data_IF_956474172993
#
_entry.id   IF_956474172993
#
_cell.length_a   1.000
_cell.length_b   1.000
_cell.length_c   1.000
_cell.angle_alpha   90.00
_cell.angle_beta   90.00
_cell.angle_gamma   90.00
#
_symmetry.space_group_name_H-M   'P 1'
#
loop_
_entity.id
_entity.type
_entity.pdbx_description
1 polymer ?
#
# COMPACT_ATOMS: atom_id res chain seq x y z
N UNK A 1 19.08 -4.45 -8.14
CA UNK A 1 19.16 -5.14 -9.38
C UNK A 1 17.68 -4.40 -10.27
N UNK A 2 18.60 -4.12 -11.46
CA UNK A 2 17.19 -3.82 -12.51
C UNK A 2 16.66 -5.27 -13.43
N UNK A 3 15.24 -5.25 -13.32
CA UNK A 3 14.84 -6.04 -13.84
C UNK A 3 13.87 -6.22 -15.30
N UNK A 4 15.43 -5.94 -16.22
CA UNK A 4 14.47 -5.10 -17.57
C UNK A 4 13.41 -6.03 -18.19
N UNK A 5 13.11 -7.87 -17.66
CA UNK A 5 12.18 -8.33 -18.59
C UNK A 5 10.81 -8.40 -17.49
N UNK A 6 11.03 -7.21 -16.58
CA UNK A 6 9.66 -7.32 -15.70
C UNK A 6 8.79 -6.35 -16.30
N UNK A 7 9.09 -5.45 -17.08
CA UNK A 7 8.28 -4.17 -17.31
C UNK A 7 8.15 -3.44 -16.63
N UNK A 8 6.82 -3.17 -15.76
CA UNK A 8 6.76 -2.28 -14.85
C UNK A 8 6.74 -3.14 -13.48
N UNK A 9 6.73 -4.25 -13.46
CA UNK A 9 6.45 -5.37 -12.03
C UNK A 9 8.09 -4.51 -10.71
N UNK A 10 7.46 -4.61 -10.07
CA UNK A 10 8.55 -4.39 -8.58
C UNK A 10 8.99 -6.22 -7.57
N UNK A 11 9.93 -6.15 -7.16
CA UNK A 11 9.91 -7.41 -5.93
C UNK A 11 10.94 -7.32 -5.22
N UNK A 12 10.69 -7.50 -3.46
CA UNK A 12 11.36 -6.94 -2.85
C UNK A 12 11.52 -8.81 -2.49
N UNK A 13 12.77 -9.87 -2.30
CA UNK A 13 12.66 -10.83 -2.39
C UNK A 13 14.40 -10.95 -1.29
N UNK A 14 14.28 -12.27 -0.47
CA UNK A 14 15.86 -12.80 0.01
C UNK A 14 15.81 -14.41 -0.38
N UNK A 15 17.10 -13.80 -0.48
CA UNK A 15 17.43 -15.64 -0.62
C UNK A 15 18.62 -15.38 0.65
N UNK A 16 18.27 -16.88 0.94
CA UNK A 16 19.68 -17.56 1.73
C UNK A 16 20.79 -18.20 1.13
N UNK A 17 21.77 -17.86 1.36
CA UNK A 17 23.07 -18.92 0.57
C UNK A 17 23.62 -19.98 1.50
N UNK A 18 24.23 -20.99 0.84
CA UNK A 18 25.06 -22.23 1.48
C UNK A 18 25.93 -21.13 2.13
N UNK A 19 25.62 -21.66 3.70
CA UNK A 19 26.10 -21.31 5.06
C UNK A 19 25.13 -19.93 5.78
N UNK A 20 23.69 -19.98 5.44
CA UNK A 20 23.09 -19.51 5.97
C UNK A 20 22.65 -17.85 5.74
N UNK A 21 23.83 -17.24 4.88
CA UNK A 21 23.83 -15.82 5.21
C UNK A 21 22.40 -15.26 4.34
N UNK A 22 21.78 -14.41 4.47
CA UNK A 22 20.19 -13.66 4.13
C UNK A 22 20.82 -12.41 3.31
N UNK A 23 20.78 -12.46 1.63
CA UNK A 23 20.70 -11.15 0.87
C UNK A 23 19.21 -10.72 0.79
N UNK A 24 19.30 -9.81 1.16
CA UNK A 24 17.77 -9.24 0.57
C UNK A 24 18.03 -8.25 -0.87
N UNK A 25 17.17 -8.33 -1.83
CA UNK A 25 17.33 -7.74 -2.68
C UNK A 25 15.87 -6.81 -3.53
N UNK A 26 15.90 -5.74 -3.89
CA UNK A 26 14.89 -5.23 -4.34
C UNK A 26 15.12 -5.04 -6.42
N UNK A 27 14.33 -5.57 -6.62
CA UNK A 27 14.21 -5.68 -8.00
C UNK A 27 12.97 -5.07 -8.91
N UNK A 28 13.95 -4.24 -9.72
CA UNK A 28 13.17 -2.92 -10.16
C UNK A 28 12.85 -3.02 -11.26
N UNK A 29 11.37 -2.70 -11.46
CA UNK A 29 10.96 -3.04 -13.61
C UNK A 29 11.21 -1.53 -13.71
N UNK A 30 11.77 -1.44 -14.73
CA UNK A 30 11.83 0.32 -16.35
C UNK A 30 10.68 0.65 -16.42
N UNK A 31 10.19 1.83 -15.76
CA UNK A 31 8.80 2.72 -16.22
C UNK A 31 8.94 3.74 -16.96
N UNK A 32 10.09 4.45 -17.15
CA UNK A 32 10.69 5.56 -17.44
C UNK A 32 12.06 5.39 -17.81
N UNK A 33 12.31 5.82 -19.43
CA UNK A 33 13.47 6.08 -20.02
C UNK A 33 13.97 7.60 -20.33
N UNK A 34 15.05 7.53 -20.69
CA UNK A 34 15.39 8.66 -21.16
C UNK A 34 15.64 9.04 -22.97
N UNK A 35 15.52 9.83 -23.25
CA UNK A 35 15.88 10.13 -24.45
C UNK A 35 16.79 9.11 -25.49
N UNK A 36 17.54 8.68 -24.65
CA UNK A 36 18.73 7.93 -25.35
C UNK A 36 17.87 6.09 -25.16
N UNK A 37 16.61 5.89 -24.42
CA UNK A 37 16.44 4.83 -24.20
C UNK A 37 16.66 4.15 -23.37
N UNK A 38 17.58 4.32 -22.27
CA UNK A 38 18.15 4.11 -20.41
C UNK A 38 17.17 3.99 -19.76
N UNK A 39 17.37 3.21 -18.73
CA UNK A 39 16.12 3.62 -18.00
C UNK A 39 16.61 4.90 -17.25
N UNK A 40 15.24 5.49 -16.98
CA UNK A 40 15.55 6.60 -16.03
C UNK A 40 14.77 6.23 -14.26
N UNK A 41 15.97 6.32 -13.50
CA UNK A 41 15.14 6.74 -12.67
C UNK A 41 15.69 7.42 -11.26
N UNK A 42 15.57 8.72 -11.97
CA UNK A 42 15.91 10.03 -11.62
C UNK A 42 14.93 10.64 -10.61
N UNK A 43 13.43 10.56 -11.20
CA UNK A 43 12.57 10.83 -10.43
C UNK A 43 12.37 10.80 -8.70
N UNK A 44 11.69 11.00 -7.84
CA UNK A 44 11.24 10.86 -6.14
C UNK A 44 10.70 9.68 -6.49
N UNK A 45 10.31 9.08 -7.10
CA UNK A 45 8.75 7.79 -7.15
C UNK A 45 9.64 6.63 -7.11
N UNK A 46 11.12 6.13 -7.86
CA UNK A 46 12.05 5.12 -7.31
C UNK A 46 12.64 5.25 -6.20
N UNK A 47 12.66 5.86 -5.34
CA UNK A 47 13.20 5.65 -4.22
C UNK A 47 12.04 5.33 -3.15
N UNK A 48 10.61 5.94 -3.59
CA UNK A 48 9.87 4.97 -2.72
C UNK A 48 9.67 3.43 -2.81
N UNK A 49 9.53 3.00 -4.45
CA UNK A 49 9.53 1.92 -4.54
C UNK A 49 10.61 0.96 -4.00
N UNK A 50 11.93 1.51 -4.19
CA UNK A 50 12.87 0.96 -3.42
C UNK A 50 12.86 0.52 -2.16
N UNK A 51 12.45 1.60 -1.48
CA UNK A 51 12.21 1.19 0.29
C UNK A 51 11.08 0.37 0.31
N UNK A 52 9.95 0.60 -0.35
CA UNK A 52 8.73 -0.31 -0.58
C UNK A 52 9.09 -1.96 -0.70
N UNK A 53 10.12 -2.09 -1.87
CA UNK A 53 10.71 -3.63 -1.92
C UNK A 53 11.69 -3.81 -1.19
N UNK A 54 12.48 -3.09 -0.66
CA UNK A 54 13.22 -3.69 0.41
C UNK A 54 12.56 -4.03 1.95
N UNK A 55 11.48 -3.45 2.80
CA UNK A 55 10.65 -3.81 3.95
C UNK A 55 9.92 -4.60 3.39
N UNK A 56 9.55 -5.83 2.16
CA UNK A 56 9.31 -6.35 2.17
C UNK A 56 9.73 -8.06 2.64
N UNK A 57 11.19 -7.73 2.77
CA UNK A 57 12.02 -8.45 3.05
C UNK A 57 11.95 -8.30 4.69
N UNK A 58 11.70 -7.51 5.31
CA UNK A 58 11.75 -7.23 6.77
C UNK A 58 10.39 -7.75 7.57
N UNK A 59 9.13 -7.34 6.70
CA UNK A 59 7.95 -7.68 7.25
C UNK A 59 7.06 -8.84 7.08
N UNK A 60 7.02 -9.14 5.91
CA UNK A 60 6.34 -10.34 5.67
C UNK A 60 7.12 -11.41 6.55
N UNK A 61 8.58 -11.76 6.75
CA UNK A 61 8.82 -12.93 7.52
C UNK A 61 7.82 -13.01 9.05
N UNK A 62 7.45 -11.79 9.55
CA UNK A 62 7.05 -11.34 11.00
C UNK A 62 5.38 -12.21 10.49
N UNK A 63 4.65 -12.19 9.56
CA UNK A 63 3.49 -12.58 10.06
C UNK A 63 3.69 -14.18 10.38
N UNK A 64 4.48 -15.08 9.96
CA UNK A 64 4.87 -16.53 10.19
C UNK A 64 5.69 -16.69 11.62
N UNK A 65 5.98 -15.65 12.03
CA UNK A 65 6.72 -15.52 13.80
C UNK A 65 5.58 -15.67 14.56
N UNK A 66 5.80 -16.05 16.11
CA UNK A 66 5.09 -15.79 17.27
C UNK A 66 3.79 -16.30 17.08
N UNK A 67 3.39 -16.97 16.25
CA UNK A 67 1.96 -16.62 15.92
C UNK A 67 1.36 -15.89 15.87
N UNK A 68 1.79 -14.73 14.93
CA UNK A 68 1.03 -13.58 14.67
C UNK A 68 -0.19 -14.18 13.55
N UNK A 69 0.41 -14.89 12.69
CA UNK A 69 -0.50 -15.18 11.47
C UNK A 69 -1.93 -15.55 12.02
N UNK A 70 -2.29 -16.19 12.58
CA UNK A 70 -3.51 -16.88 14.04
C UNK A 70 -4.37 -15.80 14.34
N UNK A 71 -3.63 -14.84 14.92
CA UNK A 71 -3.83 -13.44 15.97
C UNK A 71 -4.22 -12.32 14.73
N UNK A 72 -3.67 -12.39 14.12
CA UNK A 72 -3.85 -10.98 12.69
C UNK A 72 -5.19 -11.63 12.01
N UNK A 73 -5.75 -13.43 11.92
CA UNK A 73 -6.75 -13.63 11.03
C UNK A 73 -8.07 -13.60 10.96
N UNK A 74 -9.01 -12.89 12.51
CA UNK A 74 -10.08 -12.56 12.47
C UNK A 74 -10.31 -11.10 12.09
N UNK A 75 -9.18 -10.03 12.28
CA UNK A 75 -9.13 -8.57 11.91
C UNK A 75 -9.29 -8.91 10.51
N UNK A 76 -8.03 -9.66 9.76
CA UNK A 76 -8.01 -9.41 8.21
C UNK A 76 -9.02 -10.00 7.58
N UNK A 77 -9.82 -10.98 7.89
CA UNK A 77 -10.94 -11.60 7.39
C UNK A 77 -12.27 -10.60 7.58
N UNK A 78 -12.18 -9.99 8.90
CA UNK A 78 -13.13 -8.78 8.81
C UNK A 78 -13.06 -7.76 7.73
N UNK A 79 -11.50 -7.15 7.74
CA UNK A 79 -11.65 -6.03 6.70
C UNK A 79 -11.50 -6.45 5.19
N UNK A 80 -11.05 -7.63 4.93
CA UNK A 80 -11.09 -8.21 3.62
C UNK A 80 -12.99 -8.15 3.05
N UNK A 81 -13.91 -8.74 4.33
CA UNK A 81 -14.84 -8.90 3.92
C UNK A 81 -15.66 -7.85 3.45
N UNK A 82 -14.94 -6.62 4.41
CA UNK A 82 -15.73 -5.10 3.67
C UNK A 82 -14.68 -4.17 2.77
N UNK A 83 -13.71 -4.62 2.01
CA UNK A 83 -12.90 -4.15 1.32
C UNK A 83 -12.82 -5.04 0.07
N UNK A 84 -13.65 -6.19 0.37
CA UNK A 84 -13.23 -7.23 -0.72
C UNK A 84 -13.18 -6.70 -2.42
N UNK A 85 -14.05 -5.85 -2.76
CA UNK A 85 -14.17 -5.53 -4.15
C UNK A 85 -12.48 -4.68 -4.37
N UNK A 86 -12.60 -3.51 -3.74
CA UNK A 86 -11.83 -2.64 -3.91
C UNK A 86 -10.21 -2.88 -3.82
N UNK A 87 -9.89 -4.10 -2.90
CA UNK A 87 -8.58 -4.75 -2.50
C UNK A 87 -8.41 -5.84 -3.33
N UNK A 88 -9.49 -6.46 -4.23
CA UNK A 88 -9.22 -7.75 -5.16
C UNK A 88 -8.77 -6.89 -6.02
N UNK A 89 -9.39 -6.01 -6.91
CA UNK A 89 -9.11 -4.95 -7.96
C UNK A 89 -7.55 -4.45 -7.81
N UNK A 90 -7.26 -4.34 -6.52
CA UNK A 90 -5.23 -4.24 -6.58
C UNK A 90 -4.85 -5.45 -6.38
N UNK A 91 -5.24 -6.22 -6.44
CA UNK A 91 -4.37 -7.61 -6.41
C UNK A 91 -4.28 -8.13 -5.48
N UNK A 92 -5.15 -7.79 -4.26
CA UNK A 92 -5.05 -8.17 -2.57
C UNK A 92 -6.11 -8.75 -2.03
N UNK A 93 -6.48 -9.91 -3.15
CA UNK A 93 -7.68 -10.85 -2.66
C UNK A 93 -7.89 -11.50 -1.26
N UNK A 94 -6.42 -11.41 -0.45
CA UNK A 94 -6.43 -12.26 0.60
C UNK A 94 -5.65 -11.47 1.87
N UNK A 95 -6.58 -11.53 2.79
CA UNK A 95 -5.97 -10.75 4.18
C UNK A 95 -4.42 -10.32 4.47
N UNK A 96 -3.59 -11.84 4.49
CA UNK A 96 -2.31 -11.75 4.61
C UNK A 96 -1.09 -10.85 3.33
N UNK A 97 -1.21 -11.09 2.49
CA UNK A 97 -0.69 -10.23 1.41
C UNK A 97 -1.22 -9.03 1.88
N UNK A 98 -2.57 -8.55 1.74
CA UNK A 98 -3.26 -6.97 2.57
C UNK A 98 -2.45 -6.56 3.74
N UNK A 99 -1.78 -7.35 4.98
CA UNK A 99 -1.69 -7.08 5.61
C UNK A 99 -0.22 -6.63 5.86
N UNK A 100 0.69 -7.38 4.96
CA UNK A 100 1.88 -7.40 4.62
C UNK A 100 2.10 -6.28 4.00
N UNK A 101 1.86 -5.53 2.97
CA UNK A 101 1.70 -4.36 1.62
C UNK A 101 0.83 -2.94 2.85
N UNK A 102 0.04 -3.60 4.07
CA UNK A 102 -0.28 -2.31 4.66
C UNK A 102 1.04 -1.44 5.72
N UNK A 103 1.63 -2.84 6.10
CA UNK A 103 2.46 -2.31 6.93
C UNK A 103 3.56 -1.74 6.35
N UNK A 104 4.09 -2.52 5.06
CA UNK A 104 5.25 -1.54 4.06
C UNK A 104 5.10 -0.62 3.67
N UNK A 105 3.55 0.20 3.26
CA UNK A 105 3.29 1.21 2.75
C UNK A 105 3.21 2.44 3.73
N UNK A 106 2.52 1.93 4.92
CA UNK A 106 2.95 2.89 6.11
C UNK A 106 4.39 3.11 6.51
N UNK A 107 5.48 2.18 6.10
CA UNK A 107 7.01 2.31 6.49
C UNK A 107 7.78 3.32 5.67
N UNK A 108 7.01 3.36 4.16
CA UNK A 108 7.40 4.28 3.01
C UNK A 108 7.06 5.62 3.91
N UNK A 109 5.69 6.03 4.12
CA UNK A 109 5.40 7.49 4.56
C UNK A 109 6.35 7.84 5.92
N UNK A 110 6.98 6.22 6.47
CA UNK A 110 7.62 6.85 7.77
C UNK A 110 9.12 7.23 7.36
N UNK A 111 9.31 6.79 6.17
CA UNK A 111 10.74 6.89 5.63
C UNK A 111 10.79 8.56 5.28
N UNK A 112 9.95 8.69 4.44
CA UNK A 112 9.63 9.82 4.08
C UNK A 112 9.56 10.95 5.06
N UNK A 113 9.12 11.15 6.17
CA UNK A 113 9.19 11.71 7.17
C UNK A 113 10.57 11.56 8.06
N UNK A 114 10.80 10.81 7.86
CA UNK A 114 12.24 10.57 8.78
C UNK A 114 13.18 11.37 7.95
N UNK A 115 13.15 11.26 6.74
CA UNK A 115 14.40 11.72 5.14
C UNK A 115 14.10 13.37 5.14
N UNK A 116 12.82 13.94 5.60
CA UNK A 116 12.48 15.17 5.50
C UNK A 116 11.69 15.74 4.70
N UNK A 117 11.23 14.83 3.83
CA UNK A 117 10.28 15.24 2.86
C UNK A 117 9.04 16.15 3.28
N UNK A 118 8.90 16.84 2.09
CA UNK A 118 7.64 17.74 1.99
C UNK A 118 6.32 17.46 2.85
N UNK A 119 6.15 18.27 3.34
CA UNK A 119 4.64 17.71 4.42
C UNK A 119 3.14 17.36 2.98
N UNK A 120 3.86 18.36 1.70
CA UNK A 120 3.15 18.42 0.52
C UNK A 120 3.11 17.16 -0.07
N UNK A 121 4.49 16.26 -0.10
CA UNK A 121 5.10 14.99 -0.78
C UNK A 121 4.47 13.94 0.06
N UNK A 122 4.45 14.19 1.50
CA UNK A 122 3.57 12.92 2.30
C UNK A 122 2.10 12.84 2.36
N UNK A 123 1.46 14.15 2.25
CA UNK A 123 0.09 13.87 2.01
C UNK A 123 -0.18 13.50 0.89
N UNK A 124 0.24 13.89 -0.56
CA UNK A 124 0.31 13.10 -1.33
C UNK A 124 0.41 11.58 -1.35
N UNK A 125 1.31 10.96 -0.67
CA UNK A 125 1.15 9.20 -0.88
C UNK A 125 0.36 8.90 0.38
N UNK A 126 0.18 9.30 1.47
CA UNK A 126 -1.34 8.92 1.90
C UNK A 126 -2.32 9.25 1.18
N UNK A 127 -2.61 10.32 0.48
CA UNK A 127 -3.88 10.11 -0.53
C UNK A 127 -4.10 9.05 -1.08
N UNK A 128 -2.88 8.93 -2.40
CA UNK A 128 -2.49 7.75 -2.85
C UNK A 128 -3.02 6.87 -2.58
N UNK A 129 -2.72 6.16 -0.93
CA UNK A 129 -2.68 4.50 -0.36
C UNK A 129 -4.26 4.83 -0.02
N UNK A 130 -4.32 6.26 0.57
CA UNK A 130 -6.15 5.91 0.73
C UNK A 130 -7.07 5.53 -0.54
N UNK A 131 -7.04 6.66 -1.33
CA UNK A 131 -7.58 5.83 -2.87
C UNK A 131 -7.36 4.38 -3.38
N UNK A 132 -6.25 3.40 -3.45
CA UNK A 132 -6.52 2.45 -3.07
C UNK A 132 -6.75 1.66 -1.80
N UNK A 133 -7.60 2.28 -1.10
CA UNK A 133 -8.32 1.61 0.09
C UNK A 133 -6.99 1.00 1.15
N UNK A 134 -5.97 1.25 0.99
CA UNK A 134 -5.13 1.88 2.60
C UNK A 134 -5.59 2.67 3.26
N UNK A 135 -6.61 2.53 3.91
CA UNK A 135 -7.86 3.77 4.47
C UNK A 135 -7.19 4.07 5.85
N UNK A 136 -6.06 3.17 6.55
CA UNK A 136 -5.16 2.99 8.03
C UNK A 136 -3.93 3.41 7.55
N UNK A 137 -3.37 4.42 6.46
CA UNK A 137 -2.57 4.24 6.33
C UNK A 137 -1.36 5.44 7.02
N UNK A 138 -2.02 6.60 7.29
CA UNK A 138 -1.46 7.40 8.09
C UNK A 138 -1.85 7.20 9.72
N UNK A 139 -2.71 6.57 9.78
CA UNK A 139 -2.42 6.08 11.39
C UNK A 139 -1.91 5.07 11.90
N UNK A 140 -1.44 4.04 10.98
CA UNK A 140 -0.75 3.19 11.12
C UNK A 140 0.97 4.07 10.88
N UNK A 141 1.62 4.41 9.78
CA UNK A 141 2.95 5.72 10.00
C UNK A 141 3.04 6.38 11.25
N UNK A 142 1.98 6.63 12.00
CA UNK A 142 1.99 7.38 13.50
C UNK A 142 2.47 6.29 14.15
N UNK A 143 2.07 5.24 14.32
CA UNK A 143 2.33 3.65 15.35
C UNK A 143 3.29 3.67 15.20
N UNK A 144 4.11 3.81 13.51
CA UNK A 144 5.34 3.07 13.01
C UNK A 144 6.35 4.68 13.83
N UNK A 145 5.85 5.56 14.00
CA UNK A 145 6.40 6.89 14.59
C UNK A 145 7.01 6.33 16.11
N UNK A 146 5.63 5.93 16.93
CA UNK A 146 6.33 5.58 17.86
C UNK A 146 7.43 4.21 18.42
N UNK A 147 7.37 3.57 17.40
CA UNK A 147 7.98 2.59 17.28
C UNK A 147 9.82 3.00 17.40
N UNK A 148 9.87 3.91 16.07
CA UNK A 148 11.20 4.91 15.93
C UNK A 148 11.74 5.78 17.23
N UNK A 149 10.73 6.07 18.02
CA UNK A 149 11.25 7.24 19.14
C UNK A 149 11.55 6.02 20.25
N UNK A 150 10.76 5.06 20.20
CA UNK A 150 11.26 3.65 21.60
C UNK A 150 12.08 2.82 21.49
N UNK A 151 13.02 2.70 20.35
CA UNK A 151 13.96 1.77 20.26
C UNK A 151 14.27 0.97 21.57
N UNK A 152 15.02 2.02 22.38
CA UNK A 152 14.90 1.20 23.81
C UNK A 152 13.92 -0.04 24.14
N UNK A 153 12.93 -0.06 24.15
CA UNK A 153 11.76 -0.86 24.48
C UNK A 153 11.95 -1.91 23.34
N UNK A 154 11.87 -1.67 21.98
CA UNK A 154 11.48 -1.91 20.89
C UNK A 154 12.68 -2.27 19.87
N UNK A 155 14.01 -3.04 19.98
CA UNK A 155 15.21 -2.98 19.43
C UNK A 155 14.39 -3.65 17.75
N UNK A 156 13.48 -4.04 18.16
CA UNK A 156 13.21 -4.50 16.33
C UNK A 156 11.86 -5.01 16.05
N UNK A 157 11.49 -4.35 14.75
CA UNK A 157 10.28 -4.37 14.02
C UNK A 157 9.12 -5.97 15.14
N UNK A 158 9.74 -7.27 15.19
CA UNK A 158 9.49 -8.24 15.53
C UNK A 158 8.89 -7.97 17.25
N UNK A 159 9.49 -7.11 18.23
CA UNK A 159 9.29 -6.66 19.49
C UNK A 159 8.17 -5.78 19.49
N UNK A 160 7.80 -4.75 18.58
CA UNK A 160 6.97 -4.25 18.12
C UNK A 160 5.38 -4.61 17.48
N UNK A 161 5.82 -5.78 16.71
CA UNK A 161 4.65 -6.58 16.28
C UNK A 161 3.41 -6.49 16.53
N UNK A 162 3.04 -7.13 18.12
CA UNK A 162 2.10 -7.31 18.81
C UNK A 162 1.32 -5.79 18.55
N UNK A 163 1.86 -4.79 19.18
CA UNK A 163 1.35 -3.48 18.72
C UNK A 163 0.97 -3.31 17.61
N UNK A 164 1.47 -3.65 16.49
CA UNK A 164 0.79 -3.64 15.73
C UNK A 164 -0.96 -4.40 14.80
N UNK A 165 -0.36 -5.58 15.63
CA UNK A 165 -1.92 -6.47 15.77
C UNK A 165 -2.77 -6.08 16.65
N UNK A 166 -2.73 -5.12 17.97
CA UNK A 166 -3.70 -4.37 18.19
C UNK A 166 -4.14 -3.28 17.54
N UNK A 167 -3.69 -2.59 17.42
CA UNK A 167 -3.96 -1.70 15.83
C UNK A 167 -5.00 -2.19 14.50
N UNK A 168 -4.42 -3.39 14.18
CA UNK A 168 -5.30 -4.09 13.37
C UNK A 168 -6.41 -4.28 13.70
N UNK A 169 -6.75 -4.95 14.95
CA UNK A 169 -7.93 -5.64 15.58
C UNK A 169 -8.74 -4.39 15.94
N UNK A 170 -8.51 -2.86 16.06
CA UNK A 170 -8.76 -1.40 16.06
C UNK A 170 -9.51 -1.16 14.82
N UNK A 171 -8.64 -1.10 13.41
CA UNK A 171 -9.34 -1.06 12.34
C UNK A 171 -9.91 -1.80 11.78
N UNK A 172 -10.20 -2.91 12.17
CA UNK A 172 -11.29 -4.33 12.01
C UNK A 172 -12.84 -3.83 12.90
N UNK A 173 -12.28 -2.99 14.11
CA UNK A 173 -13.87 -2.83 14.75
C UNK A 173 -14.15 -1.81 14.00
N UNK A 174 -13.35 -0.42 12.89
CA UNK A 174 -14.07 0.57 12.41
C UNK A 174 -14.36 0.62 11.12
N UNK A 175 -13.69 -0.36 10.14
CA UNK A 175 -13.32 -0.16 8.67
C UNK A 175 -14.50 0.08 7.99
N UNK A 176 -15.79 -0.48 8.54
CA UNK A 176 -17.29 -0.07 7.77
C UNK A 176 -17.35 1.82 7.99
N UNK A 177 -16.99 1.76 8.92
CA UNK A 177 -17.25 3.95 9.66
C UNK A 177 -16.05 4.09 8.29
N UNK A 178 -14.73 3.42 8.41
CA UNK A 178 -13.56 4.35 7.38
C UNK A 178 -13.93 4.30 6.13
N UNK A 179 -14.39 3.14 5.69
CA UNK A 179 -15.25 3.20 4.46
C UNK A 179 -15.87 4.29 3.84
N UNK A 180 -17.08 4.34 4.85
CA UNK A 180 -18.37 5.38 4.60
C UNK A 180 -17.49 6.30 4.63
N UNK A 181 -16.75 7.14 5.70
CA UNK A 181 -15.97 8.37 5.90
C UNK A 181 -15.31 8.54 4.28
N UNK A 182 -14.34 7.82 4.12
CA UNK A 182 -13.78 7.78 2.94
C UNK A 182 -14.95 7.93 1.67
N UNK A 183 -15.61 7.22 1.20
CA UNK A 183 -16.76 7.45 0.34
C UNK A 183 -17.15 8.78 0.64
N UNK A 184 -17.62 9.33 1.41
CA UNK A 184 -18.25 10.76 1.51
C UNK A 184 -17.27 11.83 1.05
N UNK A 185 -16.31 11.50 0.78
CA UNK A 185 -15.24 13.09 0.66
C UNK A 185 -14.56 12.28 -0.75
N UNK A 186 -15.00 11.03 -1.79
CA UNK A 186 -14.84 10.99 -3.21
C UNK A 186 -16.59 11.72 -3.63
N UNK A 187 -15.30 12.71 -5.13
CA UNK A 187 -16.59 13.21 -6.26
C UNK A 187 -17.74 12.32 -6.26
N UNK A 188 -18.59 12.47 -6.16
CA UNK A 188 -19.94 11.34 -6.74
C UNK A 188 -20.61 12.14 -7.98
N UNK A 189 -20.94 10.99 -9.04
CA UNK A 189 -21.08 11.21 -10.43
C UNK A 189 -22.92 12.14 -10.31
N UNK A 190 -22.88 13.28 -10.42
CA UNK A 190 -23.85 13.83 -10.22
C UNK A 190 -25.33 14.06 -11.73
N UNK A 191 -24.29 13.83 -12.55
CA UNK A 191 -25.18 13.99 -14.33
C UNK A 191 -23.70 13.50 -15.06
N UNK A 192 -24.68 12.35 -15.78
CA UNK A 192 -23.99 11.80 -17.65
C UNK A 192 -24.98 12.60 -18.34
N UNK A 193 -24.16 13.09 -19.39
CA UNK A 193 -25.04 14.11 -20.90
C UNK A 193 -23.98 12.79 -22.00
N UNK A 194 -24.75 12.27 -23.19
CA UNK A 194 -25.98 12.51 -23.57
C UNK A 194 -26.87 11.06 -22.73
N UNK A 195 -26.41 10.50 -22.20
CA UNK A 195 -27.33 9.75 -21.47
C UNK A 195 -27.39 9.26 -19.90
N UNK A 196 -27.91 8.96 -19.22
CA UNK A 196 -27.90 8.52 -17.73
C UNK A 196 -27.61 7.09 -17.68
N UNK A 197 -26.49 7.72 -16.22
CA UNK A 197 -25.77 6.51 -15.64
C UNK A 197 -26.61 5.52 -15.50
N UNK A 198 -25.63 4.12 -15.87
CA UNK A 198 -26.59 2.64 -15.97
C UNK A 198 -27.36 2.34 -17.42
N UNK A 199 -27.45 3.68 -18.59
CA UNK A 199 -28.02 3.45 -19.59
C UNK A 199 -27.38 2.13 -19.97
N UNK A 200 -28.10 1.38 -21.03
CA UNK A 200 -27.93 0.21 -22.26
C UNK A 200 -28.19 0.94 -23.44
N UNK A 201 -27.63 0.13 -24.63
CA UNK A 201 -27.62 0.35 -25.86
C UNK A 201 -27.20 2.14 -26.03
N UNK A 202 -26.06 2.56 -25.44
CA UNK A 202 -25.50 3.40 -25.85
C UNK A 202 -24.86 3.53 -27.43
N UNK A 203 -25.25 4.37 -28.00
CA UNK A 203 -24.86 4.67 -29.52
C UNK A 203 -22.79 4.54 -29.24
N UNK A 204 -22.39 2.60 -30.29
CA UNK A 204 -21.12 3.33 -30.07
C UNK A 204 -20.57 4.14 -31.28
N UNK A 205 -21.06 5.10 -31.29
CA UNK A 205 -20.64 6.38 -32.51
C UNK A 205 -20.65 7.76 -31.62
N UNK A 206 -20.63 7.76 -30.00
CA UNK A 206 -20.66 8.94 -29.38
C UNK A 206 -18.84 8.84 -29.26
N UNK A 207 -18.88 10.26 -29.67
CA UNK A 207 -17.53 10.47 -29.61
C UNK A 207 -17.01 11.98 -28.67
N UNK A 208 -18.33 12.02 -27.26
CA UNK A 208 -18.10 13.04 -26.54
C UNK A 208 -19.07 12.57 -25.44
N UNK A 209 -18.72 12.82 -24.75
CA UNK A 209 -19.33 12.17 -23.03
C UNK A 209 -19.40 13.59 -22.01
N UNK A 210 -20.13 14.13 -21.52
CA UNK A 210 -19.80 15.06 -20.49
C UNK A 210 -19.78 14.28 -18.78
N UNK A 211 -19.49 14.33 -18.19
CA UNK A 211 -19.36 13.67 -16.74
C UNK A 211 -19.48 14.75 -15.69
N UNK A 212 -20.51 15.11 -15.06
CA UNK A 212 -20.65 16.11 -13.76
C UNK A 212 -20.38 15.79 -12.61
N UNK A 213 -19.99 15.77 -11.53
CA UNK A 213 -19.58 15.69 -10.11
C UNK A 213 -20.07 16.61 -9.37
N UNK A 214 -20.46 16.37 -8.05
CA UNK A 214 -21.10 16.85 -7.23
C UNK A 214 -19.81 17.24 -5.85
#
# INVERSE_FOLDING_TARGET
>A
VIGCGNGSANYGISVVRDGGEKTAYSIMGCRVFDREGLADFSGGRPASILIHEFNHSFVNPLMFLDGNRERLKAAGEKIIAVLKDELSAQGYPDWEPMFNEAVVRAAVVRYMRDMGFSAQEIENEIRTQRNQYFLWTASLDSLLGEYSRQRDRYPTLRSFYPRIIEFFDRVAENIEEMKAQHLSHCPQVAALSPFENGAQGVDPGLTEMVVVFD
#
